data_IF_868844253384
#
_entry.id   IF_868844253384
#
_cell.length_a   1.000
_cell.length_b   1.000
_cell.length_c   1.000
_cell.angle_alpha   90.00
_cell.angle_beta   90.00
_cell.angle_gamma   90.00
#
_symmetry.space_group_name_H-M   'P 1'
#
loop_
_entity.id
_entity.type
_entity.pdbx_description
1 polymer ?
#
# COMPACT_ATOMS: atom_id res chain seq x y z
N UNK A 1 9.41 16.08 4.76
CA UNK A 1 8.13 15.67 5.17
C UNK A 1 7.32 15.03 5.06
N UNK A 2 7.21 14.19 6.30
CA UNK A 2 6.18 12.71 6.07
C UNK A 2 4.63 13.12 5.49
N UNK A 3 4.38 12.26 5.01
CA UNK A 3 2.60 11.81 4.92
C UNK A 3 1.86 11.88 5.77
N UNK A 4 1.03 12.62 5.79
CA UNK A 4 -0.31 12.47 7.75
C UNK A 4 -0.05 10.85 7.35
N UNK A 5 -0.95 9.94 6.45
CA UNK A 5 -0.74 8.90 5.91
C UNK A 5 -0.03 8.07 5.49
N UNK A 6 0.34 7.24 5.18
CA UNK A 6 0.84 5.90 4.59
C UNK A 6 -0.01 5.03 4.51
N UNK A 7 0.11 4.82 2.70
CA UNK A 7 -1.30 3.50 2.60
C UNK A 7 -0.06 2.54 2.03
N UNK A 8 -0.18 1.30 1.95
CA UNK A 8 0.67 0.13 1.61
C UNK A 8 -0.51 -0.69 0.61
N UNK A 9 -0.22 -0.88 -0.47
CA UNK A 9 -0.76 -1.96 -0.95
C UNK A 9 -0.94 -3.33 -1.00
N UNK A 10 -1.47 -3.75 -0.10
CA UNK A 10 -1.59 -5.12 0.54
C UNK A 10 -1.58 -5.31 1.71
N UNK A 11 -1.42 -6.97 2.25
CA UNK A 11 -1.69 -7.09 3.61
C UNK A 11 -0.92 -7.18 4.73
N UNK A 12 -1.20 -7.54 5.58
CA UNK A 12 -0.55 -7.82 7.19
C UNK A 12 0.61 -7.66 6.66
N UNK A 13 0.96 -9.00 5.91
CA UNK A 13 2.83 -9.11 5.49
C UNK A 13 3.21 -8.27 5.22
N UNK A 14 2.68 -7.31 3.87
CA UNK A 14 3.43 -6.02 3.51
C UNK A 14 3.89 -5.22 4.50
N UNK A 15 2.43 -5.03 5.19
CA UNK A 15 2.63 -3.69 6.33
C UNK A 15 3.63 -3.60 6.97
N UNK A 16 3.99 -5.28 7.74
CA UNK A 16 4.76 -5.43 8.78
C UNK A 16 6.08 -5.62 8.22
N UNK A 17 6.45 -5.50 6.68
CA UNK A 17 7.78 -5.60 6.68
C UNK A 17 8.11 -3.86 5.87
N UNK A 18 7.21 -3.31 5.47
CA UNK A 18 7.60 -1.96 5.31
C UNK A 18 7.95 -1.44 7.05
N UNK A 19 6.95 -1.35 7.53
CA UNK A 19 7.76 -1.18 9.35
C UNK A 19 8.93 -1.48 9.90
N UNK A 20 8.90 -2.99 9.20
CA UNK A 20 10.27 -3.14 9.56
C UNK A 20 11.57 -2.55 8.93
N UNK A 21 11.52 -2.39 7.64
CA UNK A 21 11.86 -1.93 7.08
C UNK A 21 12.86 0.08 7.27
N UNK A 22 11.38 0.38 7.56
CA UNK A 22 11.31 1.65 8.56
C UNK A 22 12.15 2.24 10.00
N UNK A 23 12.10 1.07 10.61
CA UNK A 23 12.59 0.46 12.24
C UNK A 23 14.34 0.38 11.96
N UNK A 24 14.68 -0.55 10.70
CA UNK A 24 16.27 -1.04 10.14
C UNK A 24 16.84 0.55 9.93
N UNK A 25 15.88 1.31 9.38
CA UNK A 25 16.68 2.64 8.80
C UNK A 25 16.74 3.80 9.89
N UNK A 26 16.35 3.52 11.41
CA UNK A 26 15.78 4.70 12.43
C UNK A 26 15.17 5.46 11.68
N UNK A 27 13.93 5.35 10.73
CA UNK A 27 13.32 6.31 10.55
C UNK A 27 11.79 5.87 11.75
N UNK A 28 10.98 6.62 11.97
CA UNK A 28 9.51 6.87 12.88
C UNK A 28 9.24 6.81 11.59
N UNK A 29 7.70 5.31 11.62
CA UNK A 29 6.93 5.73 10.52
C UNK A 29 6.01 6.69 10.70
N UNK A 30 5.43 7.45 9.52
CA UNK A 30 4.30 8.20 9.57
C UNK A 30 2.97 7.03 9.97
N UNK A 31 1.91 7.81 10.25
CA UNK A 31 0.42 6.95 10.48
C UNK A 31 0.37 6.01 9.16
N UNK A 32 0.74 4.92 9.15
CA UNK A 32 0.88 3.63 8.02
C UNK A 32 -0.26 2.54 8.34
N UNK A 33 -0.49 2.61 7.28
CA UNK A 33 -1.74 1.27 7.28
C UNK A 33 -1.53 0.64 5.72
N UNK A 34 -2.64 -0.57 6.20
CA UNK A 34 -2.31 -1.13 4.22
C UNK A 34 -3.71 -1.79 3.98
N UNK A 35 -4.00 -1.95 2.45
CA UNK A 35 -5.43 -2.05 2.21
C UNK A 35 -5.58 -3.40 1.84
N UNK A 36 -5.95 -4.61 1.72
CA UNK A 36 -6.11 -6.11 1.34
C UNK A 36 -6.69 -5.63 0.48
N UNK A 37 -6.49 -6.60 -0.87
CA UNK A 37 -7.47 -6.41 -2.25
C UNK A 37 -8.73 -7.15 -1.86
N UNK A 38 -8.39 -8.12 -1.72
CA UNK A 38 -9.60 -9.23 -1.64
C UNK A 38 -10.34 -8.93 -1.10
N UNK A 39 -10.68 -8.48 0.81
CA UNK A 39 -11.67 -8.28 1.64
C UNK A 39 -12.06 -6.91 1.84
N UNK A 40 -10.84 -5.96 0.74
CA UNK A 40 -10.82 -4.36 1.37
C UNK A 40 -10.87 -4.02 2.93
N UNK A 41 -9.75 -5.20 3.46
CA UNK A 41 -9.72 -4.70 4.77
C UNK A 41 -8.61 -4.17 5.29
N UNK A 42 -8.80 -3.14 6.06
CA UNK A 42 -7.51 -2.20 6.70
C UNK A 42 -6.73 -2.86 7.51
N UNK A 43 -5.41 -2.79 7.52
CA UNK A 43 -4.34 -3.44 8.84
C UNK A 43 -3.75 -2.07 9.22
N UNK A 44 -3.63 -2.05 10.58
CA UNK A 44 -3.30 -1.14 11.46
C UNK A 44 -2.06 -1.80 12.04
N UNK A 45 -0.61 -1.31 12.36
CA UNK A 45 0.50 -1.85 13.12
C UNK A 45 0.00 -1.53 14.02
N UNK A 46 0.06 -2.69 14.70
CA UNK A 46 0.12 -3.19 16.53
C UNK A 46 -1.44 -3.94 16.55
N UNK A 47 -2.34 -3.96 15.77
CA UNK A 47 -3.34 -4.50 15.83
C UNK A 47 -3.66 -5.85 15.32
N UNK A 48 -4.17 -7.00 16.02
CA UNK A 48 -4.77 -8.52 15.37
C UNK A 48 -5.48 -8.30 14.62
N UNK A 49 -6.42 -7.98 14.79
CA UNK A 49 -7.64 -7.59 13.62
C UNK A 49 -7.86 -6.72 12.32
N UNK A 50 -7.90 -6.89 11.48
CA UNK A 50 -8.24 -5.53 10.29
C UNK A 50 -9.30 -4.77 10.79
N UNK A 51 -9.61 -4.14 10.47
CA UNK A 51 -11.10 -2.72 10.70
C UNK A 51 -11.65 -2.62 9.26
N UNK A 52 -12.77 -3.61 9.06
CA UNK A 52 -13.75 -4.12 7.94
C UNK A 52 -14.75 -2.62 8.17
N UNK A 53 -14.80 -1.89 6.93
CA UNK A 53 -14.94 -0.24 6.97
C UNK A 53 -16.33 -1.06 6.28
N UNK A 54 -17.30 -0.12 6.05
CA UNK A 54 -18.95 -0.08 5.39
C UNK A 54 -18.43 0.23 3.84
N UNK A 55 -19.17 -1.06 2.77
CA UNK A 55 -18.71 -0.79 1.50
C UNK A 55 -19.50 1.00 1.15
N UNK A 56 -20.17 1.45 2.03
CA UNK A 56 -21.09 3.10 1.87
C UNK A 56 -20.18 3.76 2.44
N UNK A 57 -18.55 3.47 2.63
CA UNK A 57 -17.80 4.61 3.66
C UNK A 57 -16.91 5.25 2.38
N UNK A 58 -17.01 6.63 2.30
CA UNK A 58 -16.21 7.36 1.69
C UNK A 58 -14.74 7.08 2.05
N UNK A 59 -14.25 7.07 3.01
CA UNK A 59 -13.03 6.22 3.64
C UNK A 59 -12.98 5.03 3.34
N UNK A 60 -13.41 4.20 3.01
CA UNK A 60 -13.08 2.90 2.24
C UNK A 60 -13.04 3.78 0.41
N UNK A 61 -13.99 3.99 -0.12
CA UNK A 61 -13.40 4.49 -1.56
C UNK A 61 -12.28 5.17 -1.37
N UNK A 62 -11.97 6.25 -0.98
CA UNK A 62 -10.77 7.02 -0.49
C UNK A 62 -9.15 6.36 -0.69
N UNK A 63 -9.40 5.06 0.01
CA UNK A 63 -8.16 4.08 0.45
C UNK A 63 -8.24 3.64 -1.08
N UNK A 64 -9.36 2.85 -1.63
CA UNK A 64 -9.08 2.12 -2.98
C UNK A 64 -8.89 2.62 -3.75
N UNK A 65 -8.82 3.80 -4.26
CA UNK A 65 -8.61 5.07 -5.34
C UNK A 65 -7.38 5.32 -4.96
N UNK A 66 -6.71 5.50 -3.91
CA UNK A 66 -5.25 5.85 -3.73
C UNK A 66 -4.46 4.39 -4.12
N UNK A 67 -5.08 3.23 -3.91
CA UNK A 67 -4.14 2.04 -4.06
C UNK A 67 -4.22 1.70 -5.43
N UNK A 68 -5.04 1.65 -6.48
CA UNK A 68 -5.37 1.48 -7.57
C UNK A 68 -4.65 2.42 -8.17
N UNK A 69 -4.75 3.82 -7.91
CA UNK A 69 -3.94 4.75 -8.33
C UNK A 69 -2.09 4.55 -8.02
N UNK A 70 -1.31 4.26 -7.02
CA UNK A 70 -0.14 3.28 -7.11
C UNK A 70 -0.25 1.89 -7.74
N UNK A 71 -1.55 1.63 -8.30
CA UNK A 71 -1.09 -0.18 -8.82
C UNK A 71 -1.33 0.50 -10.15
N UNK A 72 -1.69 1.24 -10.80
CA UNK A 72 -1.81 1.68 -12.59
C UNK A 72 -0.41 2.72 -12.59
N UNK A 73 0.00 3.29 -11.31
CA UNK A 73 1.48 3.77 -11.64
C UNK A 73 2.41 2.33 -11.75
N UNK A 74 2.66 1.50 -10.61
CA UNK A 74 3.64 0.65 -10.80
C UNK A 74 3.24 0.05 -12.35
N UNK A 75 2.44 -0.63 -12.37
CA UNK A 75 1.97 -1.52 -13.34
C UNK A 75 2.25 -1.00 -15.50
N UNK A 76 2.50 0.79 -14.88
CA UNK A 76 3.01 1.42 -16.37
C UNK A 76 4.28 1.41 -16.23
N UNK A 77 4.86 1.62 -14.89
CA UNK A 77 6.65 1.60 -15.11
C UNK A 77 6.98 0.05 -15.02
N UNK A 78 6.34 -0.93 -15.38
CA UNK A 78 7.08 -2.27 -15.46
C UNK A 78 6.85 -2.57 -17.06
N UNK A 79 5.44 -1.84 -17.64
CA UNK A 79 5.52 -2.27 -18.78
C UNK A 79 6.32 -1.41 -19.78
N UNK A 80 6.45 -0.07 -19.02
CA UNK A 80 7.78 0.53 -19.97
C UNK A 80 9.65 -0.54 -19.85
N UNK A 81 9.43 -0.82 -18.79
CA UNK A 81 11.23 -1.72 -18.24
C UNK A 81 10.57 -2.80 -19.16
N UNK A 82 9.93 -3.46 -19.52
CA UNK A 82 10.01 -5.02 -19.87
C UNK A 82 10.06 -4.43 -21.67
N UNK A 83 9.47 -3.44 -22.29
CA UNK A 83 9.42 -2.79 -23.68
C UNK A 83 11.25 -2.48 -23.74
N UNK A 84 11.56 -1.37 -22.80
CA UNK A 84 12.72 -1.77 -22.97
C UNK A 84 13.82 -2.51 -23.29
N UNK A 85 13.60 -3.50 -22.60
CA UNK A 85 14.71 -4.96 -22.26
C UNK A 85 14.33 -5.99 -23.78
N UNK A 86 13.14 -5.41 -24.34
CA UNK A 86 12.60 -6.08 -25.84
C UNK A 86 13.46 -5.96 -26.74
N UNK A 87 13.77 -4.36 -26.60
CA UNK A 87 14.10 -4.03 -27.64
C UNK A 87 15.83 -3.35 -27.49
N UNK A 88 16.38 -4.14 -26.35
CA UNK A 88 17.85 -4.37 -26.46
C UNK A 88 18.09 -5.96 -26.47
N UNK A 89 17.37 -6.74 -27.53
CA UNK A 89 17.28 -8.08 -27.87
C UNK A 89 17.21 -7.85 -29.35
#
# INVERSE_FOLDING_TARGET
TFPDILLIDGGKGQLNAAMTAMRELGVEPPFTISLAKREEEVFVPGESEPRRLSRHSYGLRLLQYVRDESHRFAQHYHHLLRKKSHFDE
#
